data_IF_389493347466
#
_entry.id   IF_389493347466
#
_cell.length_a   1.000
_cell.length_b   1.000
_cell.length_c   1.000
_cell.angle_alpha   90.00
_cell.angle_beta   90.00
_cell.angle_gamma   90.00
#
_symmetry.space_group_name_H-M   'P 1'
#
loop_
_entity.id
_entity.type
_entity.pdbx_description
1 polymer ?
#
# COMPACT_ATOMS: atom_id res chain seq x y z
N UNK A 1 -18.14 34.71 -18.96
CA UNK A 1 -17.75 33.40 -19.11
C UNK A 1 -16.66 32.80 -18.58
N UNK A 2 -15.87 33.48 -18.03
CA UNK A 2 -14.74 32.66 -17.03
C UNK A 2 -15.55 32.52 -15.61
N UNK A 3 -16.67 32.85 -15.08
CA UNK A 3 -16.95 32.50 -13.78
C UNK A 3 -17.98 31.32 -13.74
N UNK A 4 -18.60 30.89 -15.17
CA UNK A 4 -19.10 29.44 -15.83
C UNK A 4 -18.35 28.29 -16.17
N UNK A 5 -16.80 28.91 -16.63
CA UNK A 5 -16.10 27.68 -16.75
C UNK A 5 -15.26 26.96 -15.46
N UNK A 6 -14.87 27.97 -14.14
CA UNK A 6 -14.92 27.84 -13.17
C UNK A 6 -15.93 27.03 -12.18
N UNK A 7 -16.60 27.55 -12.64
CA UNK A 7 -17.85 26.19 -11.89
C UNK A 7 -18.22 25.15 -12.33
N UNK A 8 -17.82 24.64 -13.85
CA UNK A 8 -17.82 23.73 -14.27
C UNK A 8 -16.29 22.96 -13.97
N UNK A 9 -15.35 23.44 -14.33
CA UNK A 9 -14.37 23.00 -13.53
C UNK A 9 -14.35 22.17 -12.62
N UNK A 10 -14.72 23.37 -11.08
CA UNK A 10 -15.09 22.42 -9.93
C UNK A 10 -15.95 21.71 -9.29
N UNK A 11 -16.76 21.85 -9.95
CA UNK A 11 -18.31 20.52 -10.35
C UNK A 11 -17.01 18.84 -11.01
N UNK A 12 -16.56 19.22 -12.20
CA UNK A 12 -15.48 17.72 -12.44
C UNK A 12 -14.63 17.63 -11.68
N UNK A 13 -14.01 18.65 -10.48
CA UNK A 13 -12.65 17.96 -10.00
C UNK A 13 -13.90 17.60 -8.64
N UNK A 14 -14.42 17.79 -8.01
CA UNK A 14 -15.63 17.30 -6.65
C UNK A 14 -15.93 16.10 -7.80
N UNK A 15 -16.32 16.19 -8.70
CA UNK A 15 -17.46 14.81 -9.30
C UNK A 15 -15.92 13.50 -9.29
N UNK A 16 -14.67 14.04 -9.65
CA UNK A 16 -13.55 13.03 -9.89
C UNK A 16 -13.03 12.59 -8.52
N UNK A 17 -13.59 13.27 -7.66
CA UNK A 17 -12.81 13.70 -6.28
C UNK A 17 -13.98 12.29 -5.46
N UNK A 18 -15.09 12.16 -5.62
CA UNK A 18 -16.11 11.33 -5.38
C UNK A 18 -16.41 10.22 -5.94
N UNK A 19 -15.95 9.87 -6.73
CA UNK A 19 -15.95 8.85 -7.85
C UNK A 19 -15.31 7.64 -6.87
N UNK A 20 -14.32 7.38 -6.46
CA UNK A 20 -14.21 6.37 -5.17
C UNK A 20 -15.62 6.32 -4.36
N UNK A 21 -16.08 7.01 -3.76
CA UNK A 21 -17.24 7.17 -2.82
C UNK A 21 -18.40 6.29 -3.59
N UNK A 22 -18.84 6.82 -4.77
CA UNK A 22 -19.46 5.95 -5.85
C UNK A 22 -19.50 4.69 -6.21
N UNK A 23 -17.81 4.15 -6.24
CA UNK A 23 -17.95 3.12 -6.67
C UNK A 23 -18.15 1.94 -5.36
N UNK A 24 -17.84 2.53 -4.32
CA UNK A 24 -17.78 1.83 -3.02
C UNK A 24 -19.34 1.79 -2.78
N UNK A 25 -20.31 2.70 -3.03
CA UNK A 25 -21.94 2.34 -2.78
C UNK A 25 -22.19 1.34 -3.85
N UNK A 26 -22.04 1.40 -5.02
CA UNK A 26 -22.07 0.61 -5.93
C UNK A 26 -21.87 -0.81 -5.31
N UNK A 27 -20.55 -1.21 -5.12
CA UNK A 27 -20.02 -2.43 -3.92
C UNK A 27 -20.87 -2.80 -2.79
N UNK A 28 -20.95 -1.98 -2.31
CA UNK A 28 -21.87 -1.70 -0.84
C UNK A 28 -23.89 -2.51 -1.90
N UNK A 29 -23.96 -1.60 -2.96
CA UNK A 29 -25.36 -1.90 -3.17
C UNK A 29 -25.34 -3.47 -3.75
N UNK A 30 -24.22 -4.34 -4.65
CA UNK A 30 -24.22 -5.51 -5.06
C UNK A 30 -24.27 -6.43 -3.73
N UNK A 31 -23.35 -5.89 -2.79
CA UNK A 31 -23.51 -6.65 -1.51
C UNK A 31 -25.06 -6.62 -0.58
N UNK A 32 -25.77 -5.84 -0.39
CA UNK A 32 -26.97 -5.97 -0.36
C UNK A 32 -27.48 -6.92 -0.97
N UNK A 33 -27.61 -6.92 -2.52
CA UNK A 33 -28.21 -7.92 -3.52
C UNK A 33 -27.50 -9.06 -3.02
N UNK A 34 -26.13 -9.60 -2.82
CA UNK A 34 -26.05 -10.78 -2.35
C UNK A 34 -26.64 -11.31 -0.72
N UNK A 35 -26.45 -10.35 -0.33
CA UNK A 35 -27.21 -11.06 1.24
C UNK A 35 -28.72 -10.91 1.02
N UNK A 36 -29.55 -10.54 0.42
CA UNK A 36 -30.95 -10.73 0.23
C UNK A 36 -30.94 -12.00 -0.17
N UNK A 37 -29.65 -12.29 -0.96
CA UNK A 37 -30.11 -13.82 -1.37
C UNK A 37 -29.67 -15.03 -0.43
N UNK A 38 -28.84 -14.22 0.29
CA UNK A 38 -28.89 -15.18 1.52
C UNK A 38 -29.89 -15.09 2.50
N UNK A 39 -31.08 -14.68 2.18
CA UNK A 39 -32.16 -14.61 3.49
C UNK A 39 -31.50 -13.52 4.73
N UNK A 40 -30.75 -12.91 3.79
CA UNK A 40 -30.31 -11.76 5.79
C UNK A 40 -30.32 -10.27 5.15
N UNK A 41 -30.98 -9.85 6.00
CA UNK A 41 -31.19 -7.90 5.66
C UNK A 41 -30.23 -7.26 6.12
N UNK A 42 -30.05 -6.78 4.70
CA UNK A 42 -28.78 -6.65 4.33
C UNK A 42 -28.87 -4.56 5.71
N UNK A 43 -30.06 -4.23 5.98
CA UNK A 43 -30.20 -3.00 6.80
C UNK A 43 -29.36 -3.44 8.32
N UNK A 44 -29.74 -4.64 8.74
CA UNK A 44 -28.89 -5.00 9.99
C UNK A 44 -27.59 -5.47 9.67
N UNK A 45 -27.37 -6.33 8.66
CA UNK A 45 -25.58 -6.26 8.19
C UNK A 45 -25.20 -5.11 8.14
N UNK A 46 -25.36 -4.30 7.42
CA UNK A 46 -24.82 -2.94 7.52
C UNK A 46 -24.58 -2.12 8.42
N UNK A 47 -25.66 -2.46 9.27
CA UNK A 47 -26.22 -1.73 10.77
C UNK A 47 -24.89 -2.11 11.63
N UNK A 48 -24.79 -3.92 11.91
CA UNK A 48 -24.16 -4.58 12.33
C UNK A 48 -22.74 -3.54 12.27
N UNK A 49 -22.43 -3.65 10.87
CA UNK A 49 -20.74 -3.31 10.00
C UNK A 49 -20.43 -1.66 10.94
N UNK A 50 -21.47 -1.00 10.73
CA UNK A 50 -21.18 0.69 11.02
C UNK A 50 -20.73 0.62 12.49
N UNK A 51 -21.90 -0.11 13.06
CA UNK A 51 -22.11 -0.57 14.92
C UNK A 51 -20.37 -1.27 15.21
N UNK A 52 -20.09 -2.30 14.69
CA UNK A 52 -18.57 -2.75 14.59
C UNK A 52 -17.37 -1.98 14.27
N UNK A 53 -18.06 -1.27 13.79
CA UNK A 53 -16.32 -0.39 13.23
C UNK A 53 -16.33 1.03 14.32
N UNK A 54 -17.49 1.52 14.96
CA UNK A 54 -17.88 2.60 15.60
C UNK A 54 -18.49 2.85 17.00
N UNK A 55 -18.96 1.67 17.25
CA UNK A 55 -20.30 2.22 18.15
C UNK A 55 -19.75 1.87 19.36
N UNK A 56 -18.43 1.78 19.90
CA UNK A 56 -18.02 2.08 20.95
C UNK A 56 -16.55 2.63 20.72
N UNK A 57 -15.68 2.98 21.98
CA UNK A 57 -14.47 3.49 22.08
C UNK A 57 -13.59 2.40 21.48
N UNK A 58 -13.76 0.92 21.59
CA UNK A 58 -12.95 -0.15 21.81
C UNK A 58 -13.25 -0.45 20.13
N UNK A 59 -14.46 -0.18 19.32
CA UNK A 59 -14.32 -0.58 18.18
C UNK A 59 -13.81 0.13 17.15
N UNK A 60 -13.44 1.94 17.43
CA UNK A 60 -13.23 2.89 17.23
C UNK A 60 -11.34 2.99 17.36
N UNK A 61 -11.11 2.24 18.29
CA UNK A 61 -9.67 1.83 18.81
C UNK A 61 -8.81 1.23 18.26
N UNK A 62 -10.11 -0.41 17.59
CA UNK A 62 -9.51 -1.57 16.88
C UNK A 62 -9.53 -1.37 15.53
N UNK A 63 -10.64 -0.34 14.72
CA UNK A 63 -10.32 0.01 13.72
C UNK A 63 -9.30 1.10 13.58
N UNK A 64 -8.81 1.74 14.30
CA UNK A 64 -7.51 2.58 13.85
C UNK A 64 -6.21 2.18 14.00
N UNK A 65 -6.41 0.55 15.28
CA UNK A 65 -5.23 -0.21 14.93
C UNK A 65 -4.82 -1.09 13.82
N UNK A 66 -6.45 -1.86 13.30
CA UNK A 66 -6.21 -1.98 12.18
C UNK A 66 -6.09 -1.25 10.61
N UNK A 67 -6.25 -0.05 10.83
CA UNK A 67 -6.08 1.24 9.86
C UNK A 67 -4.43 1.21 9.71
N UNK A 68 -3.63 1.19 10.86
CA UNK A 68 -2.17 1.29 10.99
C UNK A 68 -1.04 0.72 10.24
N UNK A 69 -1.11 -0.71 10.23
CA UNK A 69 -0.49 -1.33 8.69
C UNK A 69 -0.68 -0.93 7.46
N UNK A 70 -2.40 -0.49 7.50
CA UNK A 70 -2.63 -0.45 5.97
C UNK A 70 -2.18 0.77 5.75
N UNK A 71 -2.19 2.43 6.16
CA UNK A 71 -1.54 3.30 6.29
C UNK A 71 -0.52 3.41 5.79
N UNK A 72 0.47 2.39 6.49
CA UNK A 72 1.87 2.64 6.81
C UNK A 72 2.31 1.90 5.16
N UNK A 73 1.83 0.62 4.58
CA UNK A 73 1.92 0.34 3.46
C UNK A 73 1.40 0.65 2.36
N UNK A 74 -0.04 1.77 2.85
CA UNK A 74 -0.30 2.66 1.73
C UNK A 74 0.78 3.55 1.52
N UNK A 75 1.23 4.14 2.50
CA UNK A 75 2.68 5.80 2.18
C UNK A 75 3.95 4.73 1.19
N UNK A 76 4.28 3.50 1.65
CA UNK A 76 4.85 2.95 0.24
C UNK A 76 5.00 3.04 -0.46
N UNK A 77 3.21 2.71 -1.01
CA UNK A 77 3.02 2.08 -2.45
C UNK A 77 2.70 3.62 -3.06
N UNK A 78 2.55 4.75 -2.12
CA UNK A 78 2.56 6.17 -2.62
C UNK A 78 3.93 6.82 -3.45
N UNK A 79 4.76 6.13 -2.57
CA UNK A 79 6.13 6.22 -3.04
C UNK A 79 6.64 5.68 -4.30
N UNK A 80 6.77 4.31 -4.47
CA UNK A 80 6.40 3.21 -5.76
C UNK A 80 5.70 3.88 -6.80
N UNK A 81 4.64 3.95 -6.97
CA UNK A 81 3.66 4.29 -7.55
C UNK A 81 4.17 6.02 -8.52
N UNK A 82 4.28 6.78 -7.48
CA UNK A 82 5.04 8.44 -7.57
C UNK A 82 6.36 7.91 -8.97
N UNK A 83 7.19 6.64 -8.38
CA UNK A 83 8.18 6.51 -9.45
C UNK A 83 7.85 5.79 -10.48
N UNK A 84 6.63 5.16 -11.09
CA UNK A 84 5.98 4.83 -12.16
C UNK A 84 6.44 3.31 -11.80
N UNK A 85 7.07 2.94 -10.48
CA UNK A 85 6.86 1.14 -10.35
C UNK A 85 5.92 0.55 -9.39
N UNK A 86 5.35 -0.85 -10.09
CA UNK A 86 4.60 -1.50 -8.49
C UNK A 86 4.67 -1.88 -8.15
N UNK A 87 4.93 -1.65 -6.77
CA UNK A 87 4.98 -2.84 -5.37
C UNK A 87 3.74 -3.90 -4.94
N UNK A 88 3.63 -5.06 -5.45
CA UNK A 88 2.64 -5.53 -4.36
C UNK A 88 3.59 -6.77 -4.00
N UNK A 89 4.78 -6.56 -3.45
CA UNK A 89 5.70 -6.97 -2.34
C UNK A 89 5.20 -6.59 -0.87
N UNK A 90 4.16 -6.05 -0.73
CA UNK A 90 3.90 -5.46 0.62
C UNK A 90 3.99 -6.48 1.63
N UNK A 91 3.29 -7.64 1.73
CA UNK A 91 3.31 -8.57 2.47
C UNK A 91 4.39 -9.22 2.86
N UNK A 92 5.07 -9.40 2.01
CA UNK A 92 6.79 -10.39 2.37
C UNK A 92 7.85 -9.37 2.71
N UNK A 93 7.56 -7.90 2.59
CA UNK A 93 8.31 -6.79 3.14
C UNK A 93 7.96 -6.73 4.59
N UNK A 94 6.55 -6.78 5.03
CA UNK A 94 6.32 -6.55 6.49
C UNK A 94 6.67 -7.87 6.76
N UNK A 95 6.55 -8.74 6.40
CA UNK A 95 6.99 -10.71 6.79
C UNK A 95 8.59 -10.59 7.56
N UNK A 96 8.93 -9.63 6.81
CA UNK A 96 10.91 -9.67 6.96
C UNK A 96 11.32 -8.62 7.83
N UNK A 97 10.56 -7.43 7.43
CA UNK A 97 10.85 -6.36 8.63
C UNK A 97 10.06 -6.89 9.78
N UNK A 98 8.88 -7.45 10.36
CA UNK A 98 8.33 -8.10 11.24
C UNK A 98 9.40 -9.11 12.15
N UNK A 99 10.41 -9.97 11.17
CA UNK A 99 11.20 -10.92 11.46
C UNK A 99 12.56 -10.31 12.03
N UNK A 100 12.82 -9.19 11.88
CA UNK A 100 14.38 -8.63 12.11
C UNK A 100 14.11 -7.83 13.01
N UNK A 101 12.75 -7.33 13.40
CA UNK A 101 12.31 -6.40 14.72
C UNK A 101 12.26 -7.55 15.52
N UNK A 102 11.41 -8.48 15.48
CA UNK A 102 11.28 -9.56 16.33
C UNK A 102 12.42 -10.39 17.22
N UNK A 103 13.93 -10.15 16.13
CA UNK A 103 14.88 -10.71 16.07
C UNK A 103 15.81 -9.70 17.40
N UNK A 104 16.01 -8.74 17.14
CA UNK A 104 16.19 -7.37 18.01
C UNK A 104 15.96 -7.71 19.59
N UNK A 105 13.91 -7.77 19.18
CA UNK A 105 13.62 -7.54 21.17
C UNK A 105 13.59 -9.33 21.45
N UNK A 106 14.13 -10.00 20.71
CA UNK A 106 14.22 -11.72 21.21
C UNK A 106 15.91 -11.60 22.06
N UNK A 107 16.87 -10.54 21.22
CA UNK A 107 17.92 -11.12 21.24
C UNK A 107 18.35 -9.79 22.51
N UNK A 108 17.81 -8.75 22.57
CA UNK A 108 18.89 -7.55 23.38
C UNK A 108 17.68 -7.21 24.47
N UNK A 109 17.64 -8.55 25.54
CA UNK A 109 16.39 -8.72 26.15
C UNK A 109 16.59 -7.63 27.77
N UNK A 110 18.01 -7.91 28.00
CA UNK A 110 18.76 -6.69 28.92
C UNK A 110 18.52 -5.06 28.77
N UNK A 111 18.18 -4.62 27.58
CA UNK A 111 18.32 -3.06 27.34
C UNK A 111 17.19 -2.60 27.47
N UNK A 112 16.68 -1.29 28.03
CA UNK A 112 15.73 -0.60 28.38
C UNK A 112 14.60 -0.68 27.06
N UNK A 113 13.49 -0.38 27.47
CA UNK A 113 12.81 -0.53 25.97
C UNK A 113 12.75 0.40 25.24
N UNK A 114 12.95 1.70 25.75
CA UNK A 114 12.80 3.09 25.00
C UNK A 114 14.26 2.81 24.25
N UNK A 115 15.39 2.09 24.21
CA UNK A 115 15.94 1.48 22.97
C UNK A 115 16.03 0.81 22.27
N UNK A 116 15.11 -0.21 22.50
CA UNK A 116 14.55 -1.53 22.03
C UNK A 116 13.65 -1.34 21.12
N UNK A 117 12.39 -0.30 21.02
CA UNK A 117 11.65 0.00 20.33
C UNK A 117 12.23 1.32 18.93
N UNK A 118 12.98 1.82 19.42
CA UNK A 118 13.85 2.34 18.45
C UNK A 118 14.79 1.61 17.39
N UNK A 119 15.07 1.12 18.03
CA UNK A 119 16.06 0.05 17.06
C UNK A 119 15.46 -0.76 16.57
N UNK A 120 14.04 -1.72 17.04
CA UNK A 120 13.32 -2.76 16.43
C UNK A 120 12.49 -1.81 15.02
N UNK A 121 12.42 -0.33 15.44
CA UNK A 121 11.59 0.54 14.41
C UNK A 121 12.98 0.19 13.19
N UNK A 122 14.50 0.82 13.62
CA UNK A 122 14.92 0.71 12.48
C UNK A 122 15.00 -0.52 11.94
N UNK A 123 15.39 -1.90 12.48
CA UNK A 123 15.31 -3.19 12.56
C UNK A 123 14.51 -3.72 10.67
N UNK A 124 13.21 -3.17 11.34
CA UNK A 124 11.65 -3.68 11.00
C UNK A 124 12.13 -2.73 9.33
N UNK A 125 12.22 -1.00 9.61
CA UNK A 125 12.80 -0.32 8.41
C UNK A 125 13.02 -0.97 7.19
N UNK A 126 14.95 -1.19 7.44
CA UNK A 126 15.74 -2.01 6.94
C UNK A 126 15.24 -3.30 6.10
N UNK A 127 14.83 -4.44 7.36
CA UNK A 127 14.35 -5.08 7.19
C UNK A 127 13.69 -4.88 5.67
N UNK A 128 12.52 -4.23 5.73
CA UNK A 128 11.63 -4.35 4.57
C UNK A 128 12.69 -3.69 4.05
N UNK A 129 12.98 -2.57 3.63
CA UNK A 129 13.98 -1.97 2.50
C UNK A 129 14.96 -2.81 2.01
N UNK A 130 15.22 -3.87 2.42
CA UNK A 130 16.11 -4.18 1.69
C UNK A 130 15.76 -5.46 0.75
N UNK A 131 14.81 -6.12 1.74
CA UNK A 131 13.14 -7.41 0.74
C UNK A 131 13.27 -6.68 -0.23
N UNK A 132 12.40 -5.00 -0.36
CA UNK A 132 11.38 -4.37 -1.53
C UNK A 132 12.75 -4.15 -2.20
N UNK A 133 14.13 -3.67 -1.85
CA UNK A 133 15.62 -3.15 -2.78
C UNK A 133 15.62 -4.55 -3.55
N UNK A 134 15.65 -5.68 -3.58
CA UNK A 134 15.92 -6.79 -4.32
C UNK A 134 15.14 -6.78 -5.78
N UNK A 135 13.50 -6.89 -5.65
CA UNK A 135 13.08 -6.19 -6.67
C UNK A 135 13.03 -5.32 -7.11
N UNK A 136 14.04 -4.44 -6.98
CA UNK A 136 13.94 -3.07 -7.30
C UNK A 136 15.30 -2.53 -8.34
N UNK A 137 16.29 -3.80 -7.29
CA UNK A 137 17.78 -4.10 -8.36
C UNK A 137 17.08 -4.70 -9.95
N UNK A 138 16.30 -5.90 -9.29
CA UNK A 138 16.01 -6.82 -10.94
C UNK A 138 14.98 -6.49 -11.69
N UNK A 139 14.39 -4.94 -11.10
CA UNK A 139 13.75 -3.97 -11.96
C UNK A 139 14.48 -2.85 -13.23
N UNK A 140 15.92 -2.50 -12.25
CA UNK A 140 16.32 -1.31 -12.50
C UNK A 140 17.21 -1.65 -13.45
N UNK A 141 18.29 -2.87 -13.32
CA UNK A 141 19.54 -3.00 -14.08
C UNK A 141 19.32 -4.41 -15.23
N UNK A 142 18.25 -5.13 -14.72
CA UNK A 142 17.65 -6.41 -15.59
C UNK A 142 16.74 -6.55 -16.33
N UNK A 143 15.92 -5.38 -16.38
CA UNK A 143 14.50 -5.08 -16.94
C UNK A 143 13.34 -6.00 -16.84
N UNK A 144 13.95 -6.75 -15.08
CA UNK A 144 12.62 -7.79 -15.12
C UNK A 144 11.48 -7.29 -14.35
N UNK A 145 10.23 -7.73 -14.83
CA UNK A 145 8.52 -7.76 -14.65
C UNK A 145 9.02 -7.36 -13.02
N UNK A 146 8.64 -6.41 -12.51
CA UNK A 146 8.27 -5.80 -11.07
C UNK A 146 7.18 -6.80 -10.39
N UNK A 147 6.56 -6.71 -10.73
CA UNK A 147 5.15 -7.11 -10.38
C UNK A 147 5.52 -8.51 -9.94
N UNK A 148 5.83 -9.41 -10.94
CA UNK A 148 6.14 -11.06 -10.77
C UNK A 148 6.96 -11.04 -9.63
N UNK A 149 8.28 -10.40 -9.63
CA UNK A 149 9.34 -10.28 -8.86
C UNK A 149 9.12 -10.28 -7.42
N UNK A 150 8.16 -9.15 -7.46
CA UNK A 150 7.62 -8.86 -5.64
C UNK A 150 6.72 -9.89 -5.25
N UNK A 151 5.90 -10.54 -6.53
CA UNK A 151 4.77 -11.16 -6.06
C UNK A 151 5.66 -12.93 -5.22
N UNK A 152 6.64 -12.99 -6.42
CA UNK A 152 7.25 -13.98 -5.94
C UNK A 152 8.76 -13.45 -4.37
N UNK A 153 8.91 -12.64 -4.15
CA UNK A 153 9.45 -12.46 -2.79
C UNK A 153 8.22 -12.23 -1.79
N UNK A 154 7.06 -12.11 -2.00
CA UNK A 154 6.09 -13.05 -0.95
C UNK A 154 6.32 -13.79 -0.72
N UNK A 155 6.07 -15.40 -1.68
CA UNK A 155 6.26 -16.22 -1.16
C UNK A 155 7.51 -17.06 -0.88
N UNK A 156 8.18 -16.19 -1.30
CA UNK A 156 9.86 -16.52 -0.42
C UNK A 156 10.14 -16.03 0.81
N UNK A 157 9.24 -15.08 1.28
CA UNK A 157 9.56 -14.10 2.73
C UNK A 157 8.18 -15.27 3.49
N UNK A 158 7.08 -15.95 3.25
CA UNK A 158 6.24 -16.39 3.76
C UNK A 158 6.80 -18.10 3.86
N UNK A 159 8.05 -18.61 3.24
CA UNK A 159 8.64 -19.47 3.69
C UNK A 159 9.99 -19.49 4.63
N UNK A 160 10.37 -18.05 4.36
CA UNK A 160 11.26 -17.83 5.43
C UNK A 160 10.90 -17.81 6.95
N UNK A 161 9.57 -16.86 6.95
CA UNK A 161 8.85 -17.14 7.94
C UNK A 161 8.81 -18.06 9.06
N UNK A 162 7.88 -19.65 7.65
CA UNK A 162 7.92 -20.88 8.40
C UNK A 162 9.21 -21.37 8.90
N UNK A 163 9.97 -21.53 8.21
CA UNK A 163 11.43 -21.86 8.41
C UNK A 163 12.12 -21.30 10.16
N UNK A 164 12.06 -20.15 9.97
CA UNK A 164 12.73 -19.75 11.33
C UNK A 164 11.76 -19.47 12.94
N UNK A 165 10.48 -19.72 12.54
CA UNK A 165 9.52 -19.81 13.22
C UNK A 165 9.00 -21.14 14.26
N UNK A 166 9.49 -22.42 12.88
CA UNK A 166 9.74 -23.95 13.33
C UNK A 166 10.86 -24.16 13.95
N UNK A 167 12.29 -23.56 13.46
CA UNK A 167 13.47 -23.67 14.08
C UNK A 167 13.68 -22.86 14.89
N UNK A 168 14.72 -22.05 14.20
CA UNK A 168 15.79 -20.92 15.02
C UNK A 168 14.93 -20.05 16.14
N UNK A 169 14.10 -19.65 15.44
CA UNK A 169 12.87 -18.56 16.63
C UNK A 169 11.77 -19.20 17.00
N UNK A 170 11.89 -20.66 17.28
CA UNK A 170 10.51 -20.90 17.93
C UNK A 170 10.38 -20.57 19.25
N UNK A 171 9.14 -20.68 19.84
CA UNK A 171 9.39 -20.29 21.38
C UNK A 171 9.85 -21.50 22.30
N UNK A 172 11.26 -21.25 22.93
CA UNK A 172 11.55 -22.51 23.80
C UNK A 172 10.25 -23.57 24.86
N UNK A 173 9.42 -22.69 25.04
CA UNK A 173 8.35 -23.55 25.65
C UNK A 173 7.28 -24.83 24.66
N UNK A 174 7.31 -23.99 23.35
CA UNK A 174 6.77 -24.92 22.64
C UNK A 174 7.43 -26.33 21.62
N UNK A 175 9.00 -26.50 22.14
CA UNK A 175 9.78 -27.49 22.04
C UNK A 175 9.15 -28.32 22.84
N UNK A 176 8.85 -28.68 24.42
CA UNK A 176 8.23 -29.28 24.93
C UNK A 176 6.65 -29.58 24.85
N UNK A 177 5.90 -28.92 24.38
CA UNK A 177 4.18 -29.07 24.16
C UNK A 177 4.15 -29.97 23.59
N UNK A 178 3.37 -30.93 23.28
CA UNK A 178 2.77 -31.83 22.57
C UNK A 178 1.96 -32.06 21.54
N UNK A 179 1.61 -29.94 21.46
CA UNK A 179 1.06 -29.53 19.98
C UNK A 179 2.26 -28.20 19.39
N UNK A 180 3.21 -27.99 18.79
CA UNK A 180 4.20 -27.40 18.46
C UNK A 180 3.20 -26.24 17.54
N UNK A 181 2.85 -25.29 18.04
CA UNK A 181 2.35 -24.23 17.65
C UNK A 181 3.60 -23.29 16.77
N UNK A 182 3.77 -23.07 15.33
CA UNK A 182 4.80 -21.91 15.13
C UNK A 182 4.93 -20.90 15.33
N UNK A 183 5.52 -20.06 16.66
CA UNK A 183 5.75 -18.57 17.31
C UNK A 183 7.04 -18.90 17.82
N UNK A 184 7.18 -17.62 17.92
CA UNK A 184 8.30 -16.93 18.78
C UNK A 184 7.80 -16.71 19.94
N UNK A 185 8.83 -16.67 21.00
CA UNK A 185 8.56 -16.47 22.25
C UNK A 185 8.23 -14.65 22.38
N UNK A 186 7.38 -14.92 23.31
CA UNK A 186 6.49 -13.10 23.71
C UNK A 186 7.62 -12.33 24.31
N UNK A 187 7.46 -11.41 23.38
CA UNK A 187 8.18 -9.85 23.82
C UNK A 187 8.04 -9.70 25.64
N UNK A 188 9.08 -9.21 26.10
CA UNK A 188 8.80 -8.21 27.42
C UNK A 188 8.03 -7.18 27.42
N UNK A 189 7.07 -6.80 28.22
CA UNK A 189 6.19 -6.15 28.48
C UNK A 189 7.04 -4.65 28.08
N UNK A 190 8.07 -4.29 28.62
CA UNK A 190 8.82 -3.23 28.22
C UNK A 190 9.12 -2.90 27.14
N UNK A 191 8.51 -4.02 26.20
CA UNK A 191 9.09 -3.91 24.65
C UNK A 191 8.14 -3.28 23.81
N UNK A 192 6.73 -3.25 24.86
CA UNK A 192 5.26 -2.75 24.09
C UNK A 192 5.17 -1.56 23.41
N UNK A 193 4.92 -1.68 22.79
CA UNK A 193 4.73 0.09 21.89
C UNK A 193 3.28 0.67 23.14
N UNK A 194 3.77 1.67 23.14
CA UNK A 194 3.08 2.54 24.40
C UNK A 194 1.21 2.37 23.90
N UNK A 195 0.36 2.32 24.82
CA UNK A 195 -1.20 2.44 24.17
C UNK A 195 -1.43 3.81 24.80
N UNK A 196 -1.78 4.58 23.96
CA UNK A 196 -2.81 6.01 23.76
C UNK A 196 -3.89 6.44 24.56
N UNK A 197 -4.35 5.02 24.82
CA UNK A 197 -5.58 4.79 25.38
C UNK A 197 -5.84 3.86 26.14
N UNK A 198 -6.97 3.35 27.49
CA UNK A 198 -7.44 2.05 28.02
C UNK A 198 -7.84 1.18 27.02
N UNK A 199 -7.60 1.06 25.83
CA UNK A 199 -7.78 0.34 24.48
C UNK A 199 -6.60 -0.41 24.37
N UNK A 200 -6.79 -0.96 22.85
CA UNK A 200 -5.76 -1.69 22.21
C UNK A 200 -5.06 -0.45 21.04
N UNK A 201 -5.47 0.89 21.41
CA UNK A 201 -4.63 1.81 20.27
C UNK A 201 -3.57 2.07 20.69
N UNK A 202 -2.04 1.58 20.13
CA UNK A 202 -0.71 2.27 20.76
C UNK A 202 -0.48 3.32 19.34
N UNK A 203 1.04 3.64 20.09
CA UNK A 203 1.61 4.65 19.88
C UNK A 203 1.97 4.30 18.48
N UNK A 204 1.83 3.08 17.72
CA UNK A 204 2.34 3.12 15.87
C UNK A 204 1.13 4.03 15.25
N UNK A 205 -0.18 4.24 15.68
CA UNK A 205 -1.47 4.75 14.86
C UNK A 205 -0.28 6.28 14.87
N UNK A 206 -0.62 7.17 16.05
CA UNK A 206 0.36 7.98 15.75
C UNK A 206 1.38 8.49 15.05
N UNK A 207 2.77 7.65 14.86
CA UNK A 207 3.86 6.97 14.30
C UNK A 207 3.44 7.26 12.44
N UNK A 208 2.24 6.41 12.64
CA UNK A 208 1.88 6.47 10.81
C UNK A 208 1.58 6.88 10.45
N UNK A 209 0.57 8.42 11.04
CA UNK A 209 0.51 10.11 11.01
C UNK A 209 1.49 10.75 10.74
N UNK A 210 2.41 10.42 11.51
CA UNK A 210 3.74 11.55 11.79
C UNK A 210 4.50 11.36 10.23
N UNK A 211 4.33 9.84 10.25
CA UNK A 211 5.22 9.38 8.88
C UNK A 211 4.28 9.47 7.43
N UNK A 212 2.89 10.12 7.42
CA UNK A 212 2.49 10.48 6.50
C UNK A 212 2.68 11.85 5.81
N UNK A 213 3.03 12.69 6.98
CA UNK A 213 3.42 14.10 7.06
C UNK A 213 4.91 13.72 6.21
N UNK A 214 5.27 13.67 6.47
CA UNK A 214 6.91 12.80 6.43
C UNK A 214 7.40 12.38 5.16
N UNK A 215 6.01 11.50 4.78
CA UNK A 215 6.22 11.48 3.53
C UNK A 215 5.74 12.25 2.01
N UNK A 216 4.95 12.99 2.82
CA UNK A 216 4.19 14.48 1.66
C UNK A 216 5.44 15.39 1.52
N UNK A 217 5.96 15.62 2.32
CA UNK A 217 7.13 16.32 2.58
C UNK A 217 8.15 15.91 1.67
N UNK A 218 8.57 14.58 1.80
CA UNK A 218 9.59 13.67 1.36
C UNK A 218 9.13 14.23 -0.32
N UNK A 219 8.21 13.36 -0.52
CA UNK A 219 7.38 13.56 -2.24
C UNK A 219 7.36 15.39 -2.75
N UNK A 220 7.23 16.18 -1.93
CA UNK A 220 6.65 17.28 -2.42
C UNK A 220 7.35 18.78 -2.69
N UNK A 221 8.55 18.30 -1.45
CA UNK A 221 9.26 19.30 -0.46
C UNK A 221 10.64 18.88 -1.07
N UNK A 222 11.30 17.59 -1.31
CA UNK A 222 12.63 17.40 -1.28
C UNK A 222 13.09 16.91 -2.78
N UNK A 223 14.42 17.19 -3.02
CA UNK A 223 15.46 16.72 -4.05
C UNK A 223 15.08 15.18 -4.81
N UNK A 224 14.93 14.20 -3.46
CA UNK A 224 15.18 13.08 -3.73
C UNK A 224 13.25 12.78 -4.29
N UNK A 225 12.19 13.37 -3.81
CA UNK A 225 10.45 13.26 -4.09
C UNK A 225 10.68 13.87 -5.55
N UNK A 226 11.33 14.82 -5.85
CA UNK A 226 11.20 15.51 -7.40
C UNK A 226 11.81 14.51 -8.41
N UNK A 227 12.89 13.79 -7.80
CA UNK A 227 13.54 12.68 -8.90
C UNK A 227 12.71 11.42 -9.34
N UNK A 228 11.96 11.20 -8.20
CA UNK A 228 11.28 10.00 -7.94
C UNK A 228 10.25 10.22 -8.97
N UNK A 229 9.36 11.57 -8.72
CA UNK A 229 8.11 11.91 -9.42
C UNK A 229 8.52 11.80 -10.66
N UNK A 230 9.50 12.82 -11.62
CA UNK A 230 10.18 13.12 -12.90
C UNK A 230 10.58 11.59 -13.59
N UNK A 231 11.69 10.72 -13.08
CA UNK A 231 11.27 9.41 -13.23
C UNK A 231 10.62 8.42 -13.55
N UNK A 232 9.22 8.94 -12.71
CA UNK A 232 7.82 8.37 -12.87
C UNK A 232 6.72 8.78 -14.04
N UNK A 233 6.96 10.25 -14.31
CA UNK A 233 6.29 11.10 -15.94
C UNK A 233 6.97 10.68 -16.80
N UNK A 234 8.85 10.34 -17.00
CA UNK A 234 9.13 10.21 -18.43
C UNK A 234 10.57 9.84 -17.87
N UNK A 235 11.07 8.76 -18.62
CA UNK A 235 12.59 8.15 -18.22
C UNK A 235 13.43 8.71 -19.07
N UNK A 236 12.93 9.28 -20.42
CA UNK A 236 13.60 9.80 -21.35
C UNK A 236 13.66 11.51 -20.60
N UNK A 237 12.73 12.18 -20.18
CA UNK A 237 12.84 13.46 -19.69
C UNK A 237 13.98 13.26 -18.22
N UNK A 238 13.64 12.22 -17.72
CA UNK A 238 14.38 12.61 -16.63
C UNK A 238 15.99 11.96 -17.02
N UNK A 239 16.26 11.56 -17.96
CA UNK A 239 17.70 11.35 -18.34
C UNK A 239 18.50 12.08 -19.20
N UNK A 240 17.69 13.20 -19.70
CA UNK A 240 18.04 14.02 -20.48
C UNK A 240 18.26 15.65 -19.17
N UNK A 241 17.83 15.25 -18.74
CA UNK A 241 17.74 16.05 -16.96
C UNK A 241 18.91 15.83 -16.31
N UNK A 242 19.80 14.75 -16.72
CA UNK A 242 20.76 14.27 -15.39
C UNK A 242 20.47 13.10 -14.44
N UNK A 243 19.07 13.21 -14.45
CA UNK A 243 18.69 11.80 -13.52
C UNK A 243 18.70 10.75 -13.95
N UNK A 244 19.41 9.73 -13.09
CA UNK A 244 20.00 8.84 -13.08
C UNK A 244 18.43 7.40 -12.80
N UNK A 245 17.74 6.96 -13.73
CA UNK A 245 16.21 6.39 -13.66
C UNK A 245 16.81 5.32 -12.84
N UNK A 246 17.65 4.28 -13.17
CA UNK A 246 17.67 3.32 -12.16
C UNK A 246 17.76 3.49 -10.87
N UNK A 247 19.10 4.15 -10.34
CA UNK A 247 18.54 4.22 -9.08
C UNK A 247 17.65 4.61 -8.17
N UNK A 248 16.81 5.69 -8.96
CA UNK A 248 15.62 6.03 -8.58
C UNK A 248 14.80 5.15 -8.46
N UNK A 249 14.64 4.21 -9.20
CA UNK A 249 13.45 3.33 -9.09
C UNK A 249 14.05 2.51 -7.53
N UNK A 250 15.13 1.84 -7.65
CA UNK A 250 15.76 1.15 -6.62
C UNK A 250 15.40 1.74 -4.96
N UNK A 251 15.41 3.30 -5.57
CA UNK A 251 15.04 4.01 -3.68
C UNK A 251 13.80 4.35 -3.64
N UNK A 252 12.95 4.19 -4.63
CA UNK A 252 11.45 4.10 -4.77
C UNK A 252 11.04 2.51 -4.18
N UNK A 253 11.50 1.44 -4.61
CA UNK A 253 10.75 0.15 -4.05
C UNK A 253 12.01 -0.26 -2.66
N UNK A 254 12.95 0.11 -2.13
CA UNK A 254 13.63 0.21 -0.83
C UNK A 254 12.59 1.31 -0.02
N UNK A 255 12.64 2.41 -0.33
CA UNK A 255 11.37 3.04 0.49
C UNK A 255 10.30 2.71 0.53
N UNK A 256 9.44 1.95 -0.37
CA UNK A 256 7.98 1.18 -0.37
C UNK A 256 8.28 0.05 0.80
N UNK A 257 9.26 -0.43 0.08
CA UNK A 257 9.74 -2.02 1.16
C UNK A 257 9.92 -1.25 2.78
N UNK A 258 10.74 -0.44 3.07
CA UNK A 258 10.95 -0.29 4.03
C UNK A 258 9.21 0.62 5.01
N UNK A 259 8.81 1.14 4.88
CA UNK A 259 7.35 1.29 5.13
C UNK A 259 6.27 0.22 5.52
N UNK A 260 6.64 -0.54 4.22
CA UNK A 260 6.12 -2.31 4.50
C UNK A 260 6.19 -2.73 5.73
N UNK A 261 8.05 -2.72 5.82
CA UNK A 261 8.82 -3.60 7.00
C UNK A 261 8.46 -2.98 8.41
N UNK A 262 8.16 -1.37 8.44
CA UNK A 262 8.07 -1.02 9.31
C UNK A 262 6.66 -1.22 9.92
N UNK A 263 5.31 -1.26 9.58
CA UNK A 263 3.93 -2.06 9.71
C UNK A 263 4.24 -3.34 10.04
N UNK A 264 5.25 -4.31 10.01
CA UNK A 264 5.22 -5.72 10.41
C UNK A 264 5.86 -5.23 11.83
N UNK A 265 6.82 -4.70 11.95
CA UNK A 265 7.40 -4.15 13.66
C UNK A 265 6.27 -3.40 13.94
N UNK A 266 5.21 -3.05 13.80
CA UNK A 266 4.34 -2.39 14.30
C UNK A 266 3.14 -3.84 14.84
N UNK A 267 3.12 -4.16 14.02
CA UNK A 267 1.82 -5.64 14.25
C UNK A 267 2.47 -6.20 14.92
N UNK A 268 3.74 -6.29 15.53
CA UNK A 268 4.36 -7.38 16.74
C UNK A 268 4.35 -6.61 17.61
N UNK A 269 5.29 -5.36 18.05
CA UNK A 269 5.69 -4.41 19.10
C UNK A 269 4.00 -4.07 19.69
N UNK A 270 3.50 -3.96 18.99
CA UNK A 270 1.79 -3.23 19.08
C UNK A 270 0.37 -4.00 19.02
N UNK A 271 0.86 -5.11 18.48
CA UNK A 271 -0.67 -5.77 18.46
C UNK A 271 -0.83 -7.49 19.58
N UNK A 272 0.27 -8.24 18.32
CA UNK A 272 0.92 -9.56 18.80
C UNK A 272 1.33 -9.84 19.94
N UNK A 273 3.03 -9.32 19.71
CA UNK A 273 3.44 -9.28 20.96
C UNK A 273 4.11 -10.19 20.60
N UNK A 274 4.28 -11.30 19.71
CA UNK A 274 5.17 -12.11 19.00
C UNK A 274 4.65 -12.90 17.53
N UNK A 275 5.62 -13.56 16.88
CA UNK A 275 5.32 -13.78 15.79
C UNK A 275 4.28 -15.14 15.77
N UNK A 276 3.56 -15.23 15.12
CA UNK A 276 2.92 -16.81 14.79
C UNK A 276 2.68 -16.86 13.38
N UNK A 277 3.01 -18.26 12.80
CA UNK A 277 2.03 -18.12 11.49
C UNK A 277 1.43 -19.71 11.05
N UNK A 278 0.43 -19.37 10.39
CA UNK A 278 -0.48 -20.69 9.81
C UNK A 278 -0.30 -21.23 8.90
N UNK A 279 1.13 -20.68 8.42
CA UNK A 279 1.74 -21.21 6.99
C UNK A 279 1.74 -20.44 5.82
N UNK A 280 0.79 -18.99 6.33
CA UNK A 280 0.39 -18.17 5.01
C UNK A 280 1.26 -17.05 5.75
N UNK A 281 0.77 -15.97 4.61
CA UNK A 281 1.25 -14.84 4.72
C UNK A 281 0.12 -13.96 5.56
N UNK A 282 -1.12 -14.20 5.26
CA UNK A 282 -2.43 -13.60 5.60
C UNK A 282 -2.82 -13.93 7.03
N UNK A 283 -2.14 -14.98 7.74
CA UNK A 283 -2.21 -15.41 9.40
C UNK A 283 -1.45 -14.37 9.92
N UNK A 284 -0.43 -13.71 9.67
CA UNK A 284 0.35 -12.72 10.04
C UNK A 284 -0.22 -10.78 9.74
N UNK A 285 -0.02 -11.00 8.48
CA UNK A 285 -0.20 -10.09 7.97
C UNK A 285 -1.75 -9.43 8.10
N UNK A 286 -2.48 -10.18 7.56
CA UNK A 286 -4.05 -10.21 7.53
C UNK A 286 -4.36 -9.17 6.32
N UNK A 287 -3.65 -9.64 5.38
CA UNK A 287 -3.77 -9.44 3.73
C UNK A 287 -3.38 -7.57 3.83
N UNK A 288 -2.69 -7.07 4.65
CA UNK A 288 -2.52 -5.37 4.94
C UNK A 288 -1.64 -4.87 3.94
N UNK A 289 -0.43 -5.82 3.81
CA UNK A 289 -0.23 -5.61 2.15
C UNK A 289 -0.76 -5.23 1.06
N UNK A 290 -2.12 -6.15 0.76
CA UNK A 290 -2.50 -5.92 -0.27
C UNK A 290 -3.88 -5.04 -0.13
N UNK A 291 -4.23 -5.17 0.67
CA UNK A 291 -5.15 -3.59 1.58
C UNK A 291 -4.95 -2.46 1.33
N UNK A 292 -3.30 -2.07 1.99
CA UNK A 292 -2.54 -0.90 1.58
C UNK A 292 -2.49 -0.27 0.71
N UNK A 293 -2.29 -1.40 -0.62
CA UNK A 293 -2.22 -0.87 -2.16
C UNK A 293 -4.05 -0.12 -2.47
N UNK A 294 -4.61 -1.25 -2.28
CA UNK A 294 -6.64 -0.12 -2.01
C UNK A 294 -6.34 1.03 -1.37
N UNK A 295 -5.98 0.93 -0.47
CA UNK A 295 -5.85 2.28 0.21
C UNK A 295 -5.21 3.13 0.04
N UNK A 296 -3.96 2.82 -0.31
CA UNK A 296 -3.81 3.91 -1.77
C UNK A 296 -3.86 4.47 -2.59
N UNK A 297 -4.87 4.10 -3.61
CA UNK A 297 -5.18 4.26 -4.82
C UNK A 297 -6.27 4.85 -3.98
N UNK A 298 -7.18 4.43 -3.18
CA UNK A 298 -8.41 5.20 -2.53
C UNK A 298 -8.03 6.46 -2.47
N UNK A 299 -7.17 6.86 -1.91
CA UNK A 299 -6.35 7.68 -1.17
C UNK A 299 -5.89 9.12 -2.30
N UNK A 300 -6.03 8.52 -3.56
CA UNK A 300 -5.29 8.67 -4.32
C UNK A 300 -4.29 8.91 -5.08
N UNK A 301 -2.95 8.09 -4.04
CA UNK A 301 -1.60 8.00 -4.12
C UNK A 301 -1.11 9.53 -3.55
N UNK A 302 -1.91 9.79 -2.97
CA UNK A 302 -1.49 10.68 -1.92
C UNK A 302 -1.51 10.76 -0.77
N UNK A 303 0.03 10.79 0.28
CA UNK A 303 0.21 10.61 1.66
C UNK A 303 -0.75 10.82 2.61
N UNK A 304 -1.16 12.18 2.51
CA UNK A 304 -2.35 12.85 3.18
C UNK A 304 -4.00 12.45 3.00
N UNK A 305 -4.39 11.88 1.75
CA UNK A 305 -5.54 11.41 1.06
C UNK A 305 -5.58 9.71 1.98
N UNK A 306 -4.26 8.86 1.86
CA UNK A 306 -4.34 7.82 2.55
C UNK A 306 -4.45 7.28 4.21
N UNK A 307 -4.43 8.66 4.51
CA UNK A 307 -4.78 8.73 5.85
C UNK A 307 -6.42 8.53 5.95
N UNK A 308 -7.13 8.84 5.97
CA UNK A 308 -8.71 8.44 5.55
C UNK A 308 -8.98 7.33 5.22
N UNK A 309 -8.49 7.16 3.71
CA UNK A 309 -8.44 5.69 3.04
C UNK A 309 -8.21 4.42 3.89
N UNK A 310 -6.70 4.99 4.82
CA UNK A 310 -6.59 3.80 5.19
C UNK A 310 -7.70 3.32 6.72
N UNK A 311 -8.20 4.22 7.24
CA UNK A 311 -9.56 4.41 8.60
C UNK A 311 -10.50 3.34 7.60
N UNK A 312 -10.97 4.10 6.75
CA UNK A 312 -12.01 3.09 5.72
C UNK A 312 -11.87 2.37 5.73
N UNK A 313 -10.85 1.24 5.21
CA UNK A 313 -10.86 0.02 5.52
C UNK A 313 -10.15 -0.56 6.21
N UNK A 314 -9.70 0.01 7.30
CA UNK A 314 -9.66 -0.48 8.77
C UNK A 314 -11.28 -0.79 9.24
N UNK A 315 -12.49 0.30 9.13
CA UNK A 315 -13.59 0.38 9.54
C UNK A 315 -14.38 -1.18 8.50
N UNK A 316 -14.38 -0.99 7.63
CA UNK A 316 -14.90 -2.85 7.17
C UNK A 316 -14.35 -3.67 7.58
N UNK A 317 -12.96 -3.95 7.25
CA UNK A 317 -12.19 -5.08 8.38
C UNK A 317 -13.03 -5.23 9.65
N UNK A 318 -12.93 -4.27 10.67
CA UNK A 318 -13.51 -4.40 11.77
C UNK A 318 -14.97 -4.33 12.22
N UNK A 319 -15.61 -3.35 10.88
CA UNK A 319 -17.14 -3.92 11.09
C UNK A 319 -17.60 -5.18 10.14
N UNK A 320 -16.92 -5.74 9.82
CA UNK A 320 -16.78 -7.05 8.65
C UNK A 320 -17.23 -8.36 9.85
N UNK A 321 -15.80 -8.59 10.91
CA UNK A 321 -16.02 -9.17 11.86
C UNK A 321 -17.06 -8.72 12.55
N UNK A 322 -17.55 -8.12 13.12
CA UNK A 322 -19.11 -7.47 13.94
C UNK A 322 -19.72 -8.27 12.97
N UNK A 323 -20.27 -7.59 11.88
CA UNK A 323 -21.79 -8.28 10.84
C UNK A 323 -21.43 -9.77 11.15
N UNK A 324 -20.43 -10.61 10.87
CA UNK A 324 -20.51 -11.76 10.92
C UNK A 324 -20.78 -12.67 12.25
N UNK A 325 -20.65 -12.34 13.60
CA UNK A 325 -21.01 -11.83 14.37
C UNK A 325 -22.86 -12.28 14.82
N UNK A 326 -23.03 -11.07 14.39
CA UNK A 326 -24.16 -10.48 14.90
C UNK A 326 -25.25 -11.28 13.83
N UNK A 327 -25.32 -11.04 12.58
CA UNK A 327 -25.75 -11.88 11.57
C UNK A 327 -25.68 -12.76 10.72
N UNK A 328 -24.41 -13.30 11.26
CA UNK A 328 -24.32 -14.98 11.25
C UNK A 328 -23.92 -14.88 9.44
N UNK A 329 -23.67 -13.85 8.95
CA UNK A 329 -22.33 -13.92 7.65
C UNK A 329 -21.53 -14.84 7.24
N UNK A 330 -21.72 -15.99 6.26
CA UNK A 330 -20.35 -16.53 5.65
C UNK A 330 -19.26 -15.63 5.78
N UNK A 331 -17.83 -15.84 6.33
CA UNK A 331 -16.92 -15.46 5.90
C UNK A 331 -16.20 -15.45 4.69
N UNK A 332 -17.10 -16.54 3.83
CA UNK A 332 -16.55 -16.41 2.56
C UNK A 332 -17.15 -14.86 1.62
N UNK A 333 -18.70 -14.55 1.71
CA UNK A 333 -19.20 -13.30 1.84
C UNK A 333 -18.69 -12.28 1.86
N UNK A 334 -18.15 -12.23 3.09
CA UNK A 334 -17.40 -10.99 3.91
C UNK A 334 -15.97 -10.84 2.88
N UNK A 335 -15.17 -11.92 2.54
CA UNK A 335 -13.93 -11.44 1.33
C UNK A 335 -14.29 -11.04 0.61
N UNK A 336 -15.90 -12.21 -0.06
CA UNK A 336 -16.27 -11.30 -1.62
C UNK A 336 -16.54 -9.92 -1.54
N UNK A 337 -17.19 -9.33 -0.36
CA UNK A 337 -17.56 -7.89 -0.28
C UNK A 337 -16.14 -7.20 -0.24
N UNK A 338 -15.46 -7.79 0.29
CA UNK A 338 -14.22 -6.68 0.83
C UNK A 338 -13.48 -6.86 -1.08
N UNK A 339 -13.66 -7.88 -1.84
CA UNK A 339 -13.01 -8.21 -3.26
C UNK A 339 -13.52 -7.06 -4.01
N UNK A 340 -15.05 -7.35 -4.09
CA UNK A 340 -15.68 -6.10 -4.59
C UNK A 340 -15.32 -4.82 -3.87
N UNK A 341 -15.55 -4.54 -3.52
CA UNK A 341 -15.10 -3.20 -3.30
C UNK A 341 -13.43 -2.74 -3.59
N UNK A 342 -12.53 -3.50 -3.40
CA UNK A 342 -11.22 -3.42 -4.41
C UNK A 342 -11.36 -2.89 -5.48
N UNK A 343 -11.99 -3.82 -6.25
CA UNK A 343 -12.42 -4.15 -7.73
C UNK A 343 -13.00 -2.60 -8.20
N UNK A 344 -13.88 -2.26 -7.60
CA UNK A 344 -15.06 -0.88 -8.09
C UNK A 344 -13.93 0.27 -7.87
N UNK A 345 -13.28 0.31 -6.85
CA UNK A 345 -12.40 1.91 -6.18
C UNK A 345 -11.32 0.99 -7.48
N UNK A 346 -10.58 0.05 -7.74
CA UNK A 346 -9.65 0.21 -8.63
C UNK A 346 -10.21 0.41 -10.13
N UNK A 347 -11.39 0.04 -10.08
CA UNK A 347 -11.94 0.35 -11.37
C UNK A 347 -11.82 1.88 -11.53
N UNK A 348 -12.32 2.36 -10.31
CA UNK A 348 -12.78 3.94 -10.63
C UNK A 348 -11.49 4.55 -10.76
N UNK A 349 -10.74 4.19 -10.54
CA UNK A 349 -9.21 5.31 -10.90
C UNK A 349 -8.88 4.77 -12.04
N UNK A 350 -8.27 3.50 -13.08
CA UNK A 350 -8.86 3.81 -14.41
C UNK A 350 -9.29 4.17 -15.15
N UNK A 351 -10.47 4.50 -14.80
CA UNK A 351 -11.85 5.61 -15.73
C UNK A 351 -11.19 6.64 -15.29
N UNK A 352 -10.73 7.42 -14.06
CA UNK A 352 -10.00 8.73 -13.86
C UNK A 352 -9.20 8.85 -14.88
N UNK A 353 -8.19 8.20 -14.61
CA UNK A 353 -6.94 8.75 -15.44
C UNK A 353 -7.44 8.54 -16.95
N UNK A 354 -7.92 7.57 -17.31
CA UNK A 354 -8.48 7.27 -18.78
C UNK A 354 -9.49 8.78 -19.30
N UNK A 355 -10.00 9.76 -18.49
CA UNK A 355 -10.60 10.58 -18.55
C UNK A 355 -9.50 11.79 -18.58
N UNK A 356 -8.60 12.03 -17.80
CA UNK A 356 -7.69 12.62 -17.43
C UNK A 356 -7.54 13.13 -18.62
N UNK A 357 -6.16 11.64 -19.47
CA UNK A 357 -5.29 11.62 -20.45
C UNK A 357 -6.13 12.02 -21.89
N UNK A 358 -7.77 11.75 -22.02
CA UNK A 358 -8.29 12.08 -22.94
C UNK A 358 -8.80 13.88 -23.04
N UNK A 359 -8.76 14.25 -22.03
CA UNK A 359 -8.88 16.05 -21.87
C UNK A 359 -7.65 16.65 -21.69
N UNK A 360 -6.06 15.86 -21.47
CA UNK A 360 -4.58 16.21 -22.24
C UNK A 360 -4.94 16.00 -24.00
N UNK A 361 -5.27 14.98 -24.40
CA UNK A 361 -5.06 14.73 -25.78
C UNK A 361 -6.37 16.02 -26.65
N UNK A 362 -7.19 16.73 -25.91
CA UNK A 362 -8.06 17.56 -26.69
C UNK A 362 -7.51 18.61 -26.55
N UNK A 363 -6.49 19.06 -25.38
CA UNK A 363 -6.21 20.78 -25.23
C UNK A 363 -4.48 20.71 -26.13
N UNK A 364 -4.32 19.53 -26.57
CA UNK A 364 -2.98 19.34 -27.20
C UNK A 364 -3.46 19.39 -28.66
N UNK A 365 -3.51 21.27 -29.26
CA UNK A 365 -3.42 20.97 -31.02
C UNK A 365 -2.80 19.96 -31.63
N UNK A 366 -3.05 19.20 -32.17
CA UNK A 366 -2.40 18.44 -33.36
C UNK A 366 -1.77 19.45 -34.18
N UNK A 367 -0.23 19.40 -33.64
CA UNK A 367 0.90 20.30 -34.66
C UNK A 367 0.59 19.58 -35.79
N UNK A 368 -0.58 20.07 -37.23
CA UNK A 368 -0.58 19.30 -38.40
C UNK A 368 1.22 19.72 -38.75
N UNK A 369 1.14 18.16 -39.26
CA UNK A 369 2.98 17.87 -40.09
C UNK A 369 3.03 18.95 -40.82
N UNK A 370 3.75 19.73 -41.05
CA UNK A 370 4.20 20.88 -41.98
C UNK A 370 3.90 20.26 -43.77
N UNK A 371 2.50 20.72 -44.10
CA UNK A 371 2.41 20.51 -45.26
C UNK A 371 3.56 20.60 -46.26
N UNK A 372 3.81 19.42 -46.86
CA UNK A 372 5.21 19.48 -48.23
C UNK A 372 4.70 19.97 -49.15
N UNK A 373 4.48 21.26 -49.08
CA UNK A 373 4.17 22.43 -50.05
C UNK A 373 5.57 22.50 -50.72
N UNK A 374 6.84 22.07 -50.59
CA UNK A 374 7.93 22.59 -51.09
C UNK A 374 8.34 21.88 -52.33
N UNK A 375 7.57 23.24 -53.82
CA UNK A 375 8.16 22.67 -55.08
C UNK A 375 9.70 22.43 -55.31
N UNK A 376 9.51 20.63 -55.99
CA UNK A 376 10.55 20.35 -56.84
C UNK A 376 11.09 21.44 -57.36
N UNK A 377 12.90 21.47 -56.82
CA UNK A 377 13.56 21.92 -58.08
C UNK A 377 13.10 21.44 -59.60
N UNK A 378 13.25 22.59 -60.82
CA UNK A 378 13.39 21.60 -62.04
C UNK A 378 14.34 21.05 -62.42
N UNK A 379 13.70 19.95 -62.57
CA UNK A 379 14.89 18.90 -63.60
C UNK A 379 15.52 19.66 -64.80
N UNK A 380 16.32 20.02 -64.98
CA UNK A 380 17.13 20.32 -66.18
C UNK A 380 18.61 20.72 -66.28
N UNK A 381 19.88 20.17 -65.98
CA UNK A 381 20.97 20.56 -67.31
C UNK A 381 21.96 18.75 -67.20
N UNK A 382 21.62 18.48 -67.84
CA UNK A 382 22.83 17.44 -68.55
C UNK A 382 24.14 18.46 -69.01
N UNK A 383 25.14 17.86 -68.39
CA UNK A 383 26.49 18.26 -68.75
C UNK A 383 27.14 17.21 -69.83
N UNK A 384 27.15 17.21 -70.70
CA UNK A 384 28.10 16.18 -71.32
C UNK A 384 29.03 16.06 -70.89
N UNK A 385 29.84 14.96 -71.41
CA UNK A 385 31.47 14.97 -71.36
C UNK A 385 32.19 15.29 -72.41
N UNK A 386 32.92 16.01 -72.92
CA UNK A 386 33.61 16.18 -74.29
C UNK A 386 35.42 16.05 -73.77
N UNK A 387 36.21 15.74 -74.77
CA UNK A 387 36.75 14.42 -74.74
C UNK A 387 38.10 14.27 -73.85
#
# INVERSE_FOLDING_TARGET
MNAWLSKQEWLSKLFESLLPVFATLAALLIGAVMLLFLGINPFQAYGALIEGAFGSTNAIAETLVKSTPLLLVGLGICIAFRGNVVNIGGEGQMIVGAILATYVGLTLTEWPGWIIIPLAMLAGFLGGAIWGGIPGVLKAYFNVNEILSTIMMNAIAVQLMNYLLRGPMIDPIQLQAASRIPQTARLIEAFRLPRLAPTRLHLGFAIAIVLAFLVYILLWRTTLGYRIRTVGQSHYAARYAGISVERNIVIALLLSGAFAGLAGMIQVYGVNYRMITDGSATGFTGNAGFNGIVAALFGQLHPIGTIPASIFFGALLVGANKMQRVVQVPSALITALNGLVVIFVVSSEYFRTRRQRRRLSLVSPESEPPSSTGKSPPANQQVEPEP
#
